data_IF_402269557722
#
_entry.id   IF_402269557722
#
_cell.length_a   1.000
_cell.length_b   1.000
_cell.length_c   1.000
_cell.angle_alpha   90.00
_cell.angle_beta   90.00
_cell.angle_gamma   90.00
#
_symmetry.space_group_name_H-M   'P 1'
#
loop_
_entity.id
_entity.type
_entity.pdbx_description
1 polymer ?
#
# COMPACT_ATOMS: atom_id res chain seq x y z
N UNK A 1 31.54 -2.48 -12.48
CA UNK A 1 30.77 -1.20 -12.37
C UNK A 1 31.89 -0.53 -11.47
N UNK A 2 32.06 1.20 -11.73
CA UNK A 2 32.55 2.13 -10.25
C UNK A 2 31.70 2.13 -9.67
N UNK A 3 32.54 2.62 -8.26
CA UNK A 3 31.47 3.13 -6.98
C UNK A 3 30.66 4.02 -7.74
N UNK A 4 30.97 4.91 -7.92
CA UNK A 4 31.25 6.13 -8.90
C UNK A 4 30.15 6.81 -9.94
N UNK A 5 29.85 5.26 -10.58
CA UNK A 5 28.49 5.07 -11.27
C UNK A 5 27.44 4.69 -10.55
N UNK A 6 27.54 3.55 -10.03
CA UNK A 6 26.87 2.75 -9.17
C UNK A 6 26.34 4.13 -8.11
N UNK A 7 26.72 5.00 -7.75
CA UNK A 7 25.79 5.62 -6.60
C UNK A 7 25.22 6.50 -7.70
N UNK A 8 25.92 7.68 -8.80
CA UNK A 8 24.73 8.48 -10.19
C UNK A 8 23.65 7.49 -10.31
N UNK A 9 23.77 6.54 -10.74
CA UNK A 9 22.47 5.64 -11.25
C UNK A 9 21.80 5.42 -10.16
N UNK A 10 21.91 5.30 -8.65
CA UNK A 10 21.01 5.26 -7.60
C UNK A 10 20.58 6.48 -7.61
N UNK A 11 20.83 7.75 -7.70
CA UNK A 11 20.34 9.52 -7.13
C UNK A 11 19.04 9.15 -8.60
N UNK A 12 19.61 8.80 -10.19
CA UNK A 12 18.89 8.63 -11.17
C UNK A 12 17.49 8.01 -10.88
N UNK A 13 17.70 6.95 -9.72
CA UNK A 13 16.59 6.16 -10.01
C UNK A 13 15.54 6.62 -8.83
N UNK A 14 16.33 7.31 -7.73
CA UNK A 14 15.26 8.04 -6.74
C UNK A 14 14.91 9.15 -7.48
N UNK A 15 15.50 9.95 -8.37
CA UNK A 15 14.60 11.27 -8.93
C UNK A 15 13.78 10.47 -10.23
N UNK A 16 13.59 9.18 -10.32
CA UNK A 16 12.73 8.51 -11.44
C UNK A 16 11.61 8.28 -10.21
N UNK A 17 11.89 7.67 -9.45
CA UNK A 17 10.87 7.42 -8.09
C UNK A 17 9.81 9.10 -7.80
N UNK A 18 10.47 10.04 -7.45
CA UNK A 18 9.89 10.85 -7.21
C UNK A 18 9.23 11.34 -8.23
N UNK A 19 9.89 11.35 -9.59
CA UNK A 19 9.48 11.90 -11.28
C UNK A 19 7.90 11.56 -11.36
N UNK A 20 8.00 9.74 -10.99
CA UNK A 20 7.13 8.36 -11.67
C UNK A 20 5.68 9.13 -10.48
N UNK A 21 6.42 9.43 -8.92
CA UNK A 21 5.07 9.38 -7.97
C UNK A 21 3.79 10.83 -8.00
N UNK A 22 4.71 11.89 -8.95
CA UNK A 22 3.72 13.15 -9.12
C UNK A 22 3.04 13.05 -10.35
N UNK A 23 3.89 12.65 -11.39
CA UNK A 23 3.27 12.99 -13.15
C UNK A 23 2.17 11.70 -13.39
N UNK A 24 2.46 10.42 -12.98
CA UNK A 24 1.07 9.66 -12.60
C UNK A 24 -0.28 9.65 -12.00
N UNK A 25 -0.48 10.37 -11.09
CA UNK A 25 -1.89 11.13 -10.29
C UNK A 25 -2.13 12.10 -11.11
N UNK A 26 -1.09 12.98 -11.55
CA UNK A 26 -1.35 14.39 -12.62
C UNK A 26 -2.36 13.72 -14.31
N UNK A 27 -2.09 12.17 -14.33
CA UNK A 27 -2.90 11.62 -15.62
C UNK A 27 -3.74 10.74 -15.21
N UNK A 28 -4.39 11.06 -13.81
CA UNK A 28 -5.23 10.14 -12.94
C UNK A 28 -5.20 8.60 -12.87
N UNK A 29 -3.65 8.27 -12.78
CA UNK A 29 -3.54 7.10 -12.39
C UNK A 29 -3.26 6.84 -10.34
N UNK A 30 -4.09 6.79 -9.95
CA UNK A 30 -4.62 6.33 -8.08
C UNK A 30 -3.51 6.53 -7.72
N UNK A 31 -2.60 7.29 -6.85
CA UNK A 31 -1.41 6.69 -5.79
C UNK A 31 -1.65 5.22 -5.36
N UNK A 32 -2.67 4.66 -4.83
CA UNK A 32 -3.07 3.48 -4.08
C UNK A 32 -2.75 2.26 -5.40
N UNK A 33 -2.65 2.70 -6.93
CA UNK A 33 -1.89 1.61 -7.81
C UNK A 33 -0.94 1.48 -7.73
N UNK A 34 -0.02 2.81 -7.79
CA UNK A 34 1.58 3.13 -7.77
C UNK A 34 2.66 2.38 -6.70
N UNK A 35 2.10 3.37 -5.47
CA UNK A 35 3.04 2.75 -4.11
C UNK A 35 2.52 1.58 -3.77
N UNK A 36 3.82 1.33 -2.60
CA UNK A 36 3.41 -0.04 -1.85
C UNK A 36 2.43 0.57 -0.80
N UNK A 37 1.26 -0.73 -0.93
CA UNK A 37 0.47 -0.79 -0.06
C UNK A 37 0.92 0.07 1.56
N UNK A 38 1.74 -0.25 2.18
CA UNK A 38 2.39 0.62 3.65
C UNK A 38 2.29 1.95 3.50
N UNK A 39 3.06 2.04 2.24
CA UNK A 39 3.21 3.52 2.00
C UNK A 39 1.87 4.49 2.13
N UNK A 40 0.92 3.75 1.11
CA UNK A 40 -0.46 4.35 0.75
C UNK A 40 -1.53 4.36 1.88
N UNK A 41 -1.11 3.30 2.77
CA UNK A 41 -1.98 3.23 4.78
C UNK A 41 -1.03 4.48 5.11
N UNK A 42 0.13 4.72 5.35
CA UNK A 42 0.42 5.70 6.33
C UNK A 42 -0.28 7.03 5.75
N UNK A 43 -0.29 7.66 4.80
CA UNK A 43 -1.09 8.45 4.23
C UNK A 43 -2.29 8.74 3.75
N UNK A 44 -2.91 7.60 4.50
CA UNK A 44 -4.55 7.48 4.33
C UNK A 44 -5.00 8.74 5.07
N UNK A 45 -6.22 9.30 4.74
CA UNK A 45 -6.85 10.04 5.16
C UNK A 45 -8.39 9.55 5.29
N UNK A 46 -8.94 8.68 4.73
CA UNK A 46 -10.11 8.07 4.77
C UNK A 46 -10.88 7.93 6.39
N UNK A 47 -11.78 8.39 6.78
CA UNK A 47 -12.01 7.54 8.29
C UNK A 47 -13.59 7.36 7.62
N UNK A 48 -13.85 5.59 8.21
CA UNK A 48 -15.33 5.70 8.77
C UNK A 48 -15.93 4.97 9.57
N UNK A 49 -16.64 4.72 9.84
CA UNK A 49 -17.47 3.66 10.97
C UNK A 49 -17.08 2.38 10.36
N UNK A 50 -17.07 1.94 11.02
CA UNK A 50 -17.15 -0.09 10.75
C UNK A 50 -17.47 -1.11 11.70
N UNK A 51 -18.00 -2.11 11.43
CA UNK A 51 -18.52 -3.25 13.03
C UNK A 51 -17.77 -4.51 12.36
N UNK A 52 -17.30 -5.21 13.65
CA UNK A 52 -16.41 -6.36 13.64
C UNK A 52 -17.42 -7.15 13.06
N UNK A 53 -16.87 -7.90 12.36
CA UNK A 53 -18.10 -8.81 11.19
C UNK A 53 -17.49 -10.48 11.71
N UNK A 54 -16.51 -10.74 12.12
CA UNK A 54 -16.34 -12.29 12.89
C UNK A 54 -14.56 -11.96 13.47
N UNK A 55 -14.42 -13.13 14.14
CA UNK A 55 -13.66 -13.47 15.25
C UNK A 55 -12.66 -14.61 13.83
N UNK A 56 -11.91 -14.81 14.25
CA UNK A 56 -10.96 -16.13 13.92
C UNK A 56 -9.33 -16.40 13.77
N UNK A 57 -9.30 -17.38 14.66
CA UNK A 57 -7.93 -17.86 15.38
C UNK A 57 -7.70 -18.96 14.30
N UNK A 58 -6.22 -19.15 13.79
CA UNK A 58 -5.55 -20.22 12.99
C UNK A 58 -4.09 -20.58 13.78
N UNK A 59 -3.55 -21.59 13.46
CA UNK A 59 -2.36 -22.60 14.19
C UNK A 59 -1.42 -21.40 13.50
N UNK A 60 -0.34 -21.02 14.21
CA UNK A 60 1.12 -20.46 13.47
C UNK A 60 1.57 -21.57 12.04
N UNK A 61 1.96 -21.00 11.50
CA UNK A 61 2.71 -21.80 10.27
C UNK A 61 4.20 -21.83 10.44
N UNK A 62 4.51 -21.02 11.76
CA UNK A 62 6.15 -21.03 11.82
C UNK A 62 6.51 -22.27 12.31
N UNK A 63 7.51 -23.13 12.14
CA UNK A 63 7.87 -24.43 12.72
C UNK A 63 8.85 -24.45 14.00
N UNK A 64 9.38 -23.13 14.44
CA UNK A 64 9.73 -22.69 15.76
C UNK A 64 8.77 -22.39 16.63
N UNK A 65 7.22 -22.37 16.64
CA UNK A 65 6.55 -21.55 17.49
C UNK A 65 5.44 -23.14 17.39
N UNK A 66 5.87 -24.02 17.08
CA UNK A 66 4.65 -25.19 17.55
C UNK A 66 3.62 -24.81 18.23
N UNK A 67 2.02 -24.81 17.65
CA UNK A 67 1.28 -24.91 19.06
C UNK A 67 0.85 -23.36 19.66
N UNK A 68 1.58 -21.94 18.77
CA UNK A 68 1.05 -21.02 18.99
C UNK A 68 -0.03 -20.64 17.85
N UNK A 69 -1.04 -19.73 18.16
CA UNK A 69 -2.12 -19.39 17.25
C UNK A 69 -2.28 -18.01 17.09
N UNK A 70 -2.56 -17.95 15.89
CA UNK A 70 -2.22 -16.27 15.07
C UNK A 70 -3.69 -15.99 15.88
N UNK A 71 -4.56 -14.90 16.00
CA UNK A 71 -5.35 -14.53 16.11
C UNK A 71 -5.67 -13.32 15.26
N UNK A 72 -7.02 -13.05 14.70
CA UNK A 72 -7.59 -12.33 13.38
C UNK A 72 -9.09 -11.56 13.58
N UNK A 73 -9.73 -10.58 13.48
CA UNK A 73 -10.76 -10.20 13.57
C UNK A 73 -11.22 -9.34 11.91
N UNK A 74 -12.51 -9.92 11.32
CA UNK A 74 -13.11 -9.40 10.05
C UNK A 74 -13.41 -8.23 10.32
N UNK A 75 -13.79 -7.02 10.32
CA UNK A 75 -14.75 -5.96 10.01
C UNK A 75 -15.24 -5.43 8.67
N UNK A 76 -16.21 -5.11 8.65
CA UNK A 76 -16.98 -4.32 7.32
C UNK A 76 -17.18 -2.51 7.48
N UNK A 77 -17.23 -2.04 6.51
CA UNK A 77 -17.27 -0.34 6.28
C UNK A 77 -17.91 -0.09 5.38
N UNK A 78 -18.33 1.30 5.57
CA UNK A 78 -18.46 1.64 4.15
C UNK A 78 -17.78 2.89 3.76
N UNK A 79 -17.75 2.93 2.27
CA UNK A 79 -16.91 3.80 2.03
C UNK A 79 -17.38 4.17 0.76
N UNK A 80 -16.31 5.41 0.01
CA UNK A 80 -17.36 5.50 -1.57
C UNK A 80 -16.24 4.53 -2.77
N UNK A 81 -17.20 4.39 -3.26
CA UNK A 81 -16.26 3.49 -4.16
C UNK A 81 -15.31 4.03 -4.86
N UNK A 82 -14.01 3.90 -4.96
CA UNK A 82 -12.92 4.32 -5.98
C UNK A 82 -13.60 4.87 -7.72
N UNK A 83 -13.27 6.20 -7.82
CA UNK A 83 -13.31 6.60 -9.27
C UNK A 83 -12.64 5.62 -10.10
N UNK A 84 -13.61 5.16 -11.00
CA UNK A 84 -12.90 4.34 -12.13
C UNK A 84 -12.45 5.58 -13.35
N UNK A 85 -11.15 5.49 -13.77
CA UNK A 85 -10.46 6.17 -14.79
C UNK A 85 -11.57 6.81 -15.87
N UNK A 86 -11.73 7.68 -16.29
CA UNK A 86 -13.02 7.98 -16.95
C UNK A 86 -14.44 8.59 -16.33
N UNK A 87 -15.03 8.39 -15.07
CA UNK A 87 -16.06 8.78 -14.74
C UNK A 87 -15.60 9.92 -13.39
N UNK A 88 -16.62 10.87 -14.15
CA UNK A 88 -16.57 12.37 -13.58
C UNK A 88 -17.38 12.32 -11.95
N UNK A 89 -17.84 10.65 -11.67
CA UNK A 89 -18.74 11.10 -10.71
C UNK A 89 -18.17 10.14 -9.40
N UNK A 90 -18.10 10.15 -8.16
CA UNK A 90 -17.56 9.59 -7.18
C UNK A 90 -18.74 8.44 -7.46
N UNK A 91 -18.13 7.06 -6.94
CA UNK A 91 -19.30 6.10 -7.17
C UNK A 91 -19.85 6.31 -5.49
N UNK A 92 -20.81 4.91 -5.66
CA UNK A 92 -21.95 5.04 -4.52
C UNK A 92 -21.17 4.52 -3.33
N UNK A 93 -21.68 4.73 -2.38
CA UNK A 93 -20.41 3.96 -0.86
C UNK A 93 -21.03 2.24 -1.48
N UNK A 94 -19.81 1.80 -1.21
CA UNK A 94 -20.30 0.20 -1.22
C UNK A 94 -19.35 -0.44 0.49
N UNK A 95 -20.01 -1.56 0.62
CA UNK A 95 -19.56 -2.23 1.67
C UNK A 95 -18.07 -2.86 1.39
N UNK A 96 -17.40 -2.66 2.07
CA UNK A 96 -15.52 -2.86 2.16
C UNK A 96 -15.40 -4.01 3.32
N UNK A 97 -14.38 -4.60 3.12
CA UNK A 97 -14.23 -5.76 4.34
C UNK A 97 -12.82 -5.65 4.49
N UNK A 98 -12.20 -6.01 6.13
CA UNK A 98 -11.12 -6.36 5.94
C UNK A 98 -10.37 -6.63 7.33
N UNK A 99 -9.42 -7.74 7.53
CA UNK A 99 -8.88 -8.48 8.37
C UNK A 99 -7.72 -8.19 8.91
N UNK A 100 -7.50 -7.98 10.17
CA UNK A 100 -6.47 -7.35 11.05
C UNK A 100 -5.99 -8.34 12.05
N UNK A 101 -4.21 -8.54 12.15
CA UNK A 101 -3.80 -9.53 13.02
C UNK A 101 -3.85 -8.87 14.35
N UNK A 102 -4.49 -9.53 15.48
CA UNK A 102 -4.09 -9.59 16.57
C UNK A 102 -3.39 -9.74 17.93
N UNK A 103 -3.39 -9.56 18.95
CA UNK A 103 -2.52 -9.87 19.82
C UNK A 103 -4.18 -11.07 20.30
N UNK A 104 -3.38 -12.13 21.49
CA UNK A 104 -4.78 -12.87 22.04
C UNK A 104 -5.18 -11.70 23.05
N UNK A 105 -4.63 -10.56 23.36
CA UNK A 105 -5.17 -10.04 24.63
C UNK A 105 -6.55 -9.38 23.74
N UNK A 106 -6.28 -9.00 22.68
CA UNK A 106 -6.84 -8.08 22.14
C UNK A 106 -8.64 -8.76 21.92
N UNK A 107 -7.68 -9.84 21.02
CA UNK A 107 -9.13 -10.89 20.52
C UNK A 107 -9.71 -11.44 21.54
N UNK A 108 -9.95 -11.44 23.05
CA UNK A 108 -10.36 -11.29 24.05
C UNK A 108 -11.33 -10.62 24.51
N UNK A 109 -10.60 -9.46 24.07
CA UNK A 109 -11.59 -8.18 25.28
C UNK A 109 -12.83 -7.86 23.26
N UNK A 110 -12.57 -8.02 22.19
CA UNK A 110 -13.33 -7.84 21.15
C UNK A 110 -14.28 -8.65 21.25
N UNK A 111 -15.54 -8.08 20.49
CA UNK A 111 -16.50 -8.70 20.39
C UNK A 111 -17.28 -8.69 18.49
N UNK A 112 -17.94 -9.40 18.45
CA UNK A 112 -18.99 -9.39 16.74
C UNK A 112 -19.40 -8.40 17.16
N UNK A 113 -20.15 -7.80 16.12
CA UNK A 113 -21.24 -6.76 15.97
C UNK A 113 -20.39 -4.71 17.05
N UNK A 114 -18.92 -4.96 17.54
CA UNK A 114 -18.38 -4.07 17.89
C UNK A 114 -18.17 -2.95 17.11
N UNK A 115 -18.57 -1.84 17.35
CA UNK A 115 -18.19 -0.64 16.06
C UNK A 115 -16.66 -0.49 16.51
N UNK A 116 -16.05 -0.01 15.21
CA UNK A 116 -14.59 0.54 14.59
C UNK A 116 -14.42 1.27 13.82
N UNK A 117 -13.64 2.41 14.28
CA UNK A 117 -12.69 3.40 13.35
C UNK A 117 -11.68 2.68 12.50
N UNK A 118 -12.47 2.43 11.27
CA UNK A 118 -11.40 2.60 10.25
C UNK A 118 -10.90 3.22 9.17
N UNK A 119 -9.76 3.28 9.36
CA UNK A 119 -8.99 3.89 8.39
C UNK A 119 -8.56 3.83 7.05
N UNK A 120 -8.88 4.04 5.97
CA UNK A 120 -8.53 3.81 4.35
C UNK A 120 -8.64 5.14 3.47
N UNK A 121 -7.52 4.07 2.32
CA UNK A 121 -7.26 5.28 1.18
C UNK A 121 -8.52 5.41 0.45
N UNK A 122 -8.98 6.89 0.29
CA UNK A 122 -9.91 7.10 -0.47
C UNK A 122 -10.08 6.78 -1.92
N UNK A 123 -8.73 6.96 -2.61
CA UNK A 123 -8.54 5.95 -3.85
C UNK A 123 -8.55 5.07 -4.01
N UNK A 124 -8.52 4.38 -2.79
CA UNK A 124 -8.93 2.61 -2.99
C UNK A 124 -9.16 1.89 -1.29
N UNK A 125 -10.45 1.93 -1.12
CA UNK A 125 -10.61 1.65 0.11
C UNK A 125 -10.51 0.17 0.82
N UNK A 126 -10.27 -0.57 -0.42
CA UNK A 126 -9.65 -1.94 -0.08
C UNK A 126 -8.05 -1.67 0.86
N UNK A 127 -7.11 -0.54 0.11
CA UNK A 127 -6.57 -0.19 1.61
C UNK A 127 -7.04 0.21 2.65
N UNK A 128 -6.90 -0.55 3.76
CA UNK A 128 -7.43 0.07 5.10
C UNK A 128 -7.14 -1.09 6.08
N UNK A 129 -7.63 -0.50 7.53
CA UNK A 129 -7.02 -0.56 8.76
C UNK A 129 -7.03 -0.14 10.07
N UNK A 130 -7.15 -0.46 11.21
CA UNK A 130 -7.53 -0.23 12.37
C UNK A 130 -6.59 0.99 13.39
N UNK A 131 -6.62 2.18 13.31
CA UNK A 131 -5.66 2.57 14.33
C UNK A 131 -5.61 1.73 15.51
N UNK A 132 -3.72 1.59 15.62
CA UNK A 132 -3.58 1.30 17.39
C UNK A 132 -3.83 -0.38 17.17
N UNK A 133 -4.47 -1.20 15.94
CA UNK A 133 -4.80 -2.38 16.00
C UNK A 133 -3.87 -3.27 14.43
N UNK A 134 -3.96 -2.93 14.13
CA UNK A 134 -3.10 -3.29 12.44
C UNK A 134 -3.99 -2.78 11.15
N UNK A 135 -3.22 -3.03 10.40
CA UNK A 135 -3.18 -3.02 9.14
C UNK A 135 -3.99 -3.95 8.47
N UNK A 136 -5.12 -3.89 7.20
CA UNK A 136 -5.43 -5.36 6.70
C UNK A 136 -4.89 -5.70 5.94
N UNK A 137 -4.93 -7.20 5.65
CA UNK A 137 -4.43 -7.83 4.25
C UNK A 137 -5.83 -8.13 3.17
N UNK A 138 -6.59 -7.53 2.96
CA UNK A 138 -8.08 -7.93 2.51
C UNK A 138 -7.14 -8.04 0.83
N UNK A 139 -8.38 -8.55 0.01
CA UNK A 139 -8.18 -9.04 -1.06
C UNK A 139 -8.22 -7.97 -2.12
N UNK A 140 -6.74 -7.85 -2.89
CA UNK A 140 -6.32 -6.26 -3.43
C UNK A 140 -4.98 -6.09 -2.78
N UNK A 141 -4.75 -6.54 -1.39
CA UNK A 141 -3.72 -5.95 -0.95
C UNK A 141 -2.68 -6.81 -1.43
N UNK A 142 -2.72 -8.08 -2.08
CA UNK A 142 -1.85 -9.30 -2.25
C UNK A 142 -1.24 -8.87 -3.57
N UNK A 143 -0.04 -8.47 -4.07
CA UNK A 143 1.01 -9.16 -5.09
C UNK A 143 0.54 -8.67 -6.77
N UNK A 144 -0.57 -8.43 -7.07
CA UNK A 144 -0.97 -7.50 -8.71
C UNK A 144 -0.83 -6.08 -7.88
N UNK A 145 -0.82 -5.72 -6.87
CA UNK A 145 -0.71 -4.15 -6.94
C UNK A 145 0.50 -3.79 -8.26
N UNK A 146 -0.06 -2.74 -8.45
CA UNK A 146 0.93 -1.85 -9.95
C UNK A 146 1.81 -1.35 -9.41
N UNK A 147 2.47 -1.22 -8.31
CA UNK A 147 3.66 -0.83 -7.56
C UNK A 147 4.56 -1.54 -8.22
N UNK A 148 4.88 -2.76 -8.68
CA UNK A 148 5.86 -3.84 -8.80
C UNK A 148 5.94 -3.02 -10.52
N UNK A 149 4.90 -2.75 -10.59
CA UNK A 149 5.44 -2.45 -12.38
C UNK A 149 5.49 -0.63 -12.53
N UNK A 150 5.15 -0.07 -11.57
CA UNK A 150 6.33 1.24 -10.93
C UNK A 150 7.35 1.08 -10.98
N UNK A 151 8.00 0.06 -9.85
CA UNK A 151 9.37 0.21 -9.36
C UNK A 151 9.70 -0.12 -11.06
N UNK A 152 9.58 -1.34 -11.89
CA UNK A 152 9.86 -1.51 -12.93
C UNK A 152 10.15 -0.55 -13.79
N UNK A 153 8.84 0.74 -14.13
CA UNK A 153 9.18 1.57 -14.90
C UNK A 153 10.13 2.27 -14.04
N UNK A 154 10.11 2.92 -12.96
CA UNK A 154 11.38 3.48 -12.31
C UNK A 154 12.28 3.23 -12.65
N UNK A 155 13.42 2.33 -12.91
CA UNK A 155 14.23 1.34 -12.78
C UNK A 155 14.57 1.67 -14.30
N UNK A 156 14.01 1.88 -15.22
CA UNK A 156 14.14 1.94 -16.74
C UNK A 156 14.00 3.49 -17.06
N UNK A 157 13.57 4.35 -16.19
CA UNK A 157 13.36 5.57 -16.22
C UNK A 157 14.77 5.95 -15.86
N UNK A 158 15.24 5.47 -13.91
CA UNK A 158 16.56 5.90 -13.91
C UNK A 158 17.46 5.46 -15.19
N UNK A 159 17.53 4.36 -15.24
CA UNK A 159 18.60 4.24 -16.53
C UNK A 159 18.99 4.92 -17.49
N UNK A 160 17.27 5.39 -18.31
CA UNK A 160 17.28 6.48 -18.98
C UNK A 160 17.94 8.05 -18.64
N UNK A 161 17.90 8.31 -17.63
CA UNK A 161 18.35 9.71 -17.36
C UNK A 161 19.76 9.25 -16.77
N UNK A 162 19.71 8.44 -16.43
CA UNK A 162 21.40 7.98 -15.94
C UNK A 162 22.69 7.90 -17.60
N UNK A 163 21.81 7.29 -18.59
CA UNK A 163 22.09 7.37 -19.51
C UNK A 163 21.87 8.64 -20.30
N UNK A 164 21.61 9.45 -20.36
CA UNK A 164 21.41 11.14 -20.68
C UNK A 164 22.14 11.89 -19.81
N UNK A 165 22.59 11.64 -18.44
CA UNK A 165 23.30 12.26 -17.07
C UNK A 165 24.84 12.03 -17.59
N UNK A 166 25.38 10.27 -18.11
CA UNK A 166 26.31 10.14 -18.16
C UNK A 166 27.42 10.60 -19.02
N UNK A 167 26.69 11.43 -20.14
CA UNK A 167 27.64 12.58 -20.73
C UNK A 167 28.52 13.77 -19.98
N UNK A 168 27.62 14.19 -19.02
CA UNK A 168 28.17 14.95 -17.85
C UNK A 168 28.85 14.67 -16.54
N UNK A 169 29.21 13.20 -16.57
CA UNK A 169 29.94 12.70 -15.55
C UNK A 169 30.75 11.98 -16.18
N UNK A 170 31.19 11.55 -17.02
CA UNK A 170 32.52 11.33 -18.36
C UNK A 170 33.75 12.34 -18.81
N UNK A 171 33.14 13.56 -18.64
CA UNK A 171 33.62 14.83 -19.15
C UNK A 171 34.76 15.31 -18.30
N UNK A 172 34.83 14.63 -16.55
CA UNK A 172 35.82 14.99 -15.41
C UNK A 172 36.83 14.57 -15.77
N UNK A 173 37.46 14.35 -16.68
CA UNK A 173 39.08 13.57 -17.25
C UNK A 173 39.41 14.16 -18.53
N UNK A 174 39.80 15.18 -18.35
CA UNK A 174 40.92 16.56 -19.31
C UNK A 174 41.68 17.03 -18.51
#
# INVERSE_FOLDING_TARGET
MTLKRFVGYVICVIVAVVLLSFVLPAVGIPRSQILPPPMVYNTATGRAPGVISALRDKPSGNPFRVGERIYFFEYRFQARAPQSLGVAKPGTAQNYSGTARVTSSVYGAIKVGQPVNVVYDVTYPYINGIPGVGRSVGEGSNILSGWLLWAGAALVLGLGLFSLTGSLWGQTQT
#
